data_IF_758705824438
#
_entry.id   IF_758705824438
#
_cell.length_a   1.000
_cell.length_b   1.000
_cell.length_c   1.000
_cell.angle_alpha   90.00
_cell.angle_beta   90.00
_cell.angle_gamma   90.00
#
_symmetry.space_group_name_H-M   'P 1'
#
loop_
_entity.id
_entity.type
_entity.pdbx_description
1 polymer ?
#
# COMPACT_ATOMS: atom_id res chain seq x y z
N UNK A 1 -23.34 11.65 -0.84
CA UNK A 1 -21.87 11.06 -1.38
C UNK A 1 -22.18 9.86 -1.60
N UNK A 2 -21.75 9.21 -3.21
CA UNK A 2 -21.53 8.19 -3.47
C UNK A 2 -20.27 7.20 -2.55
N UNK A 3 -21.36 6.27 -2.29
CA UNK A 3 -19.98 4.85 -1.38
C UNK A 3 -19.28 4.21 -1.94
N UNK A 4 -18.13 4.03 -1.64
CA UNK A 4 -17.26 2.86 -2.49
C UNK A 4 -17.75 1.67 -2.19
N UNK A 5 -17.97 0.77 -2.87
CA UNK A 5 -18.46 -0.59 -1.99
C UNK A 5 -17.47 -1.49 -2.71
N UNK A 6 -16.54 -2.63 -1.93
CA UNK A 6 -16.00 -3.27 -2.41
C UNK A 6 -15.89 -4.85 -1.45
N UNK A 7 -16.14 -5.87 -2.12
CA UNK A 7 -16.77 -6.68 -1.49
C UNK A 7 -15.58 -7.67 -0.30
N UNK A 8 -15.99 -8.58 0.66
CA UNK A 8 -14.33 -8.24 1.21
C UNK A 8 -13.53 -9.01 0.44
N UNK A 9 -13.35 -10.16 -0.44
CA UNK A 9 -12.07 -10.61 -1.04
C UNK A 9 -11.71 -9.33 -1.59
N UNK A 10 -12.79 -8.84 -2.50
CA UNK A 10 -11.48 -8.23 -3.17
C UNK A 10 -10.90 -6.64 -2.29
N UNK A 11 -11.19 -6.52 -1.18
CA UNK A 11 -10.48 -5.37 -0.30
C UNK A 11 -9.15 -6.16 -0.06
N UNK A 12 -9.46 -7.43 0.25
CA UNK A 12 -8.14 -8.73 1.01
C UNK A 12 -7.25 -8.35 -0.21
N UNK A 13 -7.52 -8.62 -1.31
CA UNK A 13 -6.86 -8.84 -3.05
C UNK A 13 -6.32 -7.46 -3.25
N UNK A 14 -6.93 -6.58 -2.45
CA UNK A 14 -6.26 -5.14 -2.95
C UNK A 14 -4.87 -4.80 -2.08
N UNK A 15 -6.00 -5.18 -0.69
CA UNK A 15 -4.84 -4.85 0.26
C UNK A 15 -2.94 -6.04 0.05
N UNK A 16 -3.73 -6.52 -0.60
CA UNK A 16 -2.19 -7.70 -0.62
C UNK A 16 -1.27 -6.88 -1.81
N UNK A 17 -2.30 -6.89 -2.95
CA UNK A 17 -1.85 -5.99 -4.25
C UNK A 17 -0.47 -4.63 -3.95
N UNK A 18 -1.58 -3.67 -3.13
CA UNK A 18 -0.71 -2.55 -2.35
C UNK A 18 0.27 -2.84 -1.38
N UNK A 19 0.02 -4.09 -0.66
CA UNK A 19 1.68 -4.68 0.51
C UNK A 19 2.90 -4.78 -0.63
N UNK A 20 2.42 -5.72 -1.76
CA UNK A 20 3.14 -6.35 -2.61
C UNK A 20 4.09 -5.22 -3.19
N UNK A 21 3.70 -3.89 -3.93
CA UNK A 21 4.02 -3.11 -4.25
C UNK A 21 5.37 -2.58 -2.85
N UNK A 22 4.65 -1.99 -1.99
CA UNK A 22 5.40 -1.29 -1.04
C UNK A 22 6.37 -2.01 -1.02
N UNK A 23 6.37 -3.54 -1.01
CA UNK A 23 8.05 -4.11 -0.32
C UNK A 23 8.61 -3.70 -1.99
N UNK A 24 8.19 -4.16 -2.89
CA UNK A 24 8.86 -3.64 -4.17
C UNK A 24 9.27 -3.35 -3.94
N UNK A 25 8.80 -1.51 -3.58
CA UNK A 25 9.65 -0.06 -3.74
C UNK A 25 10.56 -0.04 -2.74
N UNK A 26 10.48 -0.63 -1.73
CA UNK A 26 11.26 -0.63 -0.45
C UNK A 26 12.77 -1.88 -0.66
N UNK A 27 12.85 -2.23 -1.95
CA UNK A 27 13.98 -3.47 -1.98
C UNK A 27 14.99 -2.94 -2.91
N UNK A 28 14.60 -1.41 -3.49
CA UNK A 28 15.77 -1.10 -4.65
C UNK A 28 15.50 0.65 -4.68
N UNK A 29 15.32 1.43 -3.53
CA UNK A 29 14.77 2.84 -3.63
C UNK A 29 16.24 3.49 -4.02
N UNK A 30 17.49 3.20 -3.85
CA UNK A 30 18.26 3.48 -5.20
C UNK A 30 17.84 4.15 -6.45
N UNK A 31 17.76 2.64 -7.03
CA UNK A 31 17.21 2.70 -8.60
C UNK A 31 15.95 3.48 -9.03
N UNK A 32 14.89 2.63 -8.05
CA UNK A 32 13.42 3.42 -8.19
C UNK A 32 13.25 4.64 -7.77
N UNK A 33 13.52 4.95 -6.87
CA UNK A 33 13.63 6.59 -6.46
C UNK A 33 13.72 7.67 -7.32
N UNK A 34 15.21 7.93 -8.34
CA UNK A 34 14.81 8.82 -8.99
C UNK A 34 13.96 8.63 -10.42
N UNK A 35 13.53 7.44 -10.84
CA UNK A 35 12.60 6.93 -11.77
C UNK A 35 11.09 7.65 -11.05
N UNK A 36 10.59 7.47 -10.07
CA UNK A 36 9.76 7.91 -9.52
C UNK A 36 9.46 9.33 -9.37
N UNK A 37 10.79 10.54 -9.35
CA UNK A 37 10.66 11.67 -8.91
C UNK A 37 10.91 12.48 -9.97
N UNK A 38 11.16 11.40 -11.19
CA UNK A 38 11.43 12.24 -12.44
C UNK A 38 9.65 12.75 -12.85
N UNK A 39 9.42 11.00 -12.25
CA UNK A 39 7.53 10.58 -13.03
C UNK A 39 6.82 12.05 -12.26
N UNK A 40 7.10 12.17 -11.17
CA UNK A 40 5.95 12.71 -10.11
C UNK A 40 6.39 14.04 -10.46
N UNK A 41 7.58 14.46 -10.71
CA UNK A 41 8.13 15.70 -11.13
C UNK A 41 7.81 16.60 -9.61
N UNK A 42 8.00 15.92 -8.44
CA UNK A 42 7.73 16.78 -7.42
C UNK A 42 8.80 16.48 -6.35
N UNK A 43 9.74 17.12 -5.66
CA UNK A 43 11.07 16.18 -5.38
C UNK A 43 10.28 16.48 -3.60
N UNK A 44 9.36 16.47 -3.15
CA UNK A 44 9.04 15.93 -1.61
C UNK A 44 8.50 14.96 -1.97
N UNK A 45 8.00 14.37 -3.22
CA UNK A 45 7.25 12.80 -3.47
C UNK A 45 8.17 11.93 -3.83
N UNK A 46 8.11 11.04 -3.02
CA UNK A 46 9.90 9.72 -2.55
C UNK A 46 8.93 8.49 -2.81
N UNK A 47 9.91 7.78 -2.54
CA UNK A 47 9.29 6.01 -2.54
C UNK A 47 9.34 6.44 -0.86
N UNK A 48 9.48 7.03 -0.11
CA UNK A 48 9.01 6.43 1.10
C UNK A 48 7.84 7.21 1.69
N UNK A 49 7.49 8.02 0.79
CA UNK A 49 6.29 8.96 1.31
C UNK A 49 4.96 8.03 0.27
N UNK A 50 5.57 7.37 -0.70
CA UNK A 50 4.67 6.24 -1.62
C UNK A 50 4.58 5.04 -0.76
N UNK A 51 5.51 4.72 -0.39
CA UNK A 51 5.21 3.25 0.53
C UNK A 51 4.54 3.73 1.70
N UNK A 52 4.30 4.95 2.64
CA UNK A 52 3.74 5.31 3.49
C UNK A 52 2.47 5.18 3.04
N UNK A 53 2.16 6.13 2.17
CA UNK A 53 0.32 5.88 1.77
C UNK A 53 -0.25 4.61 1.33
N UNK A 54 1.05 3.86 0.46
CA UNK A 54 0.39 2.25 0.21
C UNK A 54 0.00 1.45 1.51
N UNK A 55 0.82 1.64 2.55
CA UNK A 55 0.47 0.89 3.74
C UNK A 55 -0.62 1.46 4.18
N UNK A 56 -0.82 2.69 4.13
CA UNK A 56 -2.23 3.49 5.01
C UNK A 56 -3.22 2.53 4.51
N UNK A 57 -3.24 2.50 3.31
CA UNK A 57 -4.66 2.14 2.17
C UNK A 57 -4.64 0.65 2.52
N UNK A 58 -3.70 0.16 3.10
CA UNK A 58 -3.64 -1.57 3.52
C UNK A 58 -3.94 -2.12 4.39
N UNK A 59 -4.05 -0.39 5.42
CA UNK A 59 -4.31 -0.66 7.03
C UNK A 59 -6.25 -0.41 6.75
N UNK A 60 -6.27 0.67 6.25
CA UNK A 60 -7.98 0.94 6.15
C UNK A 60 -8.51 0.07 5.49
N UNK A 61 -7.34 -0.61 4.28
CA UNK A 61 -9.14 -1.82 3.69
C UNK A 61 -8.48 -3.18 4.47
N UNK A 62 -8.41 -3.18 5.64
CA UNK A 62 -8.08 -4.05 6.78
C UNK A 62 -7.21 -5.08 6.97
N UNK A 63 -6.21 -4.75 6.26
CA UNK A 63 -4.77 -5.18 6.52
C UNK A 63 -3.98 -4.80 7.70
N UNK A 64 -4.08 -3.79 8.58
CA UNK A 64 -4.06 -3.38 9.84
C UNK A 64 -3.10 -4.49 10.57
N UNK A 65 -1.39 -4.55 9.61
CA UNK A 65 -0.53 -4.99 9.51
C UNK A 65 -0.81 -6.77 9.92
N UNK A 66 -1.76 -6.72 8.89
CA UNK A 66 -2.07 -8.33 8.59
C UNK A 66 -2.13 -9.19 9.73
N UNK A 67 -3.29 -8.07 11.04
CA UNK A 67 -3.49 -9.06 12.35
C UNK A 67 -4.81 -9.11 11.88
N UNK A 68 -5.93 -8.43 11.14
CA UNK A 68 -7.44 -8.70 10.71
C UNK A 68 -7.08 -10.10 9.66
N UNK A 69 -6.00 -10.08 8.84
CA UNK A 69 -6.70 -10.67 7.46
C UNK A 69 -5.50 -12.13 7.59
N UNK A 70 -4.66 -12.23 8.50
CA UNK A 70 -3.74 -13.22 8.35
C UNK A 70 -3.67 -14.19 9.60
N UNK A 71 -5.00 -14.44 9.49
CA UNK A 71 -5.65 -15.34 10.45
C UNK A 71 -4.95 -15.09 12.14
N UNK A 72 -4.53 -14.07 12.34
CA UNK A 72 -5.15 -13.28 13.70
C UNK A 72 -6.51 -13.56 14.25
N UNK A 73 -6.43 -14.87 14.81
CA UNK A 73 -8.00 -14.41 15.12
C UNK A 73 -8.87 -14.40 15.59
N UNK A 74 -9.80 -13.83 15.82
CA UNK A 74 -10.86 -12.92 16.94
C UNK A 74 -10.60 -13.54 17.91
N UNK A 75 -10.69 -12.63 18.94
CA UNK A 75 -10.62 -13.52 20.30
C UNK A 75 -12.15 -14.29 20.60
#
# INVERSE_FOLDING_TARGET
MPEIKLDTVDAAELAEMLQFLSHWLGRDPARLGPSLEEFVGHPAYGIAQLRQDLERFVFLLGGSDGEGLFGHPPP
#
